data_IF_599582635336
#
_entry.id   IF_599582635336
#
_cell.length_a   1.000
_cell.length_b   1.000
_cell.length_c   1.000
_cell.angle_alpha   90.00
_cell.angle_beta   90.00
_cell.angle_gamma   90.00
#
_symmetry.space_group_name_H-M   'P 1'
#
loop_
_entity.id
_entity.type
_entity.pdbx_description
1 polymer ?
#
# COMPACT_ATOMS: atom_id res chain seq x y z
N UNK A 1 28.11 12.13 5.31
CA UNK A 1 27.11 11.37 4.36
C UNK A 1 25.87 11.63 5.74
N UNK A 2 24.82 11.70 4.87
CA UNK A 2 23.52 12.35 5.62
C UNK A 2 23.24 10.56 5.48
N UNK A 3 22.69 9.71 5.80
CA UNK A 3 22.01 8.69 5.52
C UNK A 3 20.79 9.01 5.16
N UNK A 4 20.07 8.36 3.68
CA UNK A 4 18.97 8.66 3.08
C UNK A 4 18.00 8.15 4.03
N UNK A 5 17.13 8.77 4.58
CA UNK A 5 16.23 8.82 5.79
C UNK A 5 15.02 7.29 5.28
N UNK A 6 14.60 6.74 5.94
CA UNK A 6 13.74 5.77 4.78
C UNK A 6 12.32 6.13 5.40
N UNK A 7 11.63 6.52 4.58
CA UNK A 7 9.89 7.21 4.72
C UNK A 7 9.08 6.03 5.33
N UNK A 8 8.39 6.77 6.20
CA UNK A 8 7.79 5.74 7.24
C UNK A 8 5.91 6.01 6.91
N UNK A 9 5.81 5.43 6.57
CA UNK A 9 4.32 5.09 5.43
C UNK A 9 3.18 4.31 6.45
N UNK A 10 1.85 4.97 6.40
CA UNK A 10 1.01 4.56 7.04
C UNK A 10 -0.27 3.74 5.67
N UNK A 11 -0.69 2.88 5.38
CA UNK A 11 -1.34 2.16 4.25
C UNK A 11 -2.86 2.20 5.00
N UNK A 12 -3.49 2.45 4.27
CA UNK A 12 -5.19 2.55 4.86
C UNK A 12 -5.50 1.22 4.01
N UNK A 13 -6.67 0.64 5.03
CA UNK A 13 -7.47 -0.69 4.65
C UNK A 13 -7.88 -0.84 3.03
N UNK A 14 -8.28 -0.23 2.94
CA UNK A 14 -8.70 0.26 1.50
C UNK A 14 -7.77 -0.11 0.18
N UNK A 15 -6.57 0.31 0.58
CA UNK A 15 -5.49 -0.14 -0.23
C UNK A 15 -5.45 -1.59 -0.28
N UNK A 16 -4.73 -1.74 0.91
CA UNK A 16 -4.55 -3.07 1.32
C UNK A 16 -5.62 -4.68 1.23
N UNK A 17 -6.71 -3.93 1.24
CA UNK A 17 -7.85 -4.96 0.51
C UNK A 17 -7.46 -5.30 -1.02
N UNK A 18 -6.90 -4.58 -2.05
CA UNK A 18 -6.29 -4.71 -2.92
C UNK A 18 -5.37 -5.72 -2.76
N UNK A 19 -5.56 -6.71 -3.49
CA UNK A 19 -4.68 -7.59 -4.03
C UNK A 19 -3.53 -7.26 -4.90
N UNK A 20 -3.63 -6.34 -5.64
CA UNK A 20 -2.71 -5.89 -7.24
C UNK A 20 -1.97 -4.88 -5.92
N UNK A 21 -2.49 -4.31 -5.08
CA UNK A 21 -1.94 -3.00 -4.65
C UNK A 21 -0.73 -3.40 -3.78
N UNK A 22 -1.39 -4.63 -2.89
CA UNK A 22 -0.92 -5.32 -1.68
C UNK A 22 0.44 -5.85 -2.24
N UNK A 23 0.14 -6.83 -3.61
CA UNK A 23 1.68 -7.34 -4.19
C UNK A 23 2.70 -6.40 -4.28
N UNK A 24 1.80 -4.87 -4.94
CA UNK A 24 3.38 -4.33 -5.18
C UNK A 24 3.63 -3.34 -3.83
N UNK A 25 3.20 -3.09 -2.67
CA UNK A 25 3.38 -2.75 -2.03
C UNK A 25 4.45 -3.89 -1.20
N UNK A 26 4.40 -5.07 -0.92
CA UNK A 26 5.18 -6.09 -0.74
C UNK A 26 6.30 -6.57 -1.66
N UNK A 27 6.34 -6.49 -3.00
CA UNK A 27 7.40 -6.35 -4.18
C UNK A 27 8.59 -5.00 -3.98
N UNK A 28 7.96 -3.93 -3.87
CA UNK A 28 8.30 -2.76 -4.26
C UNK A 28 9.68 -2.82 -2.75
N UNK A 29 9.16 -3.06 -1.48
CA UNK A 29 9.80 -2.96 -0.18
C UNK A 29 10.94 -4.01 0.29
N UNK A 30 10.40 -5.37 -0.47
CA UNK A 30 11.67 -6.19 -0.83
C UNK A 30 12.76 -6.11 -1.82
N UNK A 31 11.92 -5.30 -2.95
CA UNK A 31 13.43 -4.76 -3.67
C UNK A 31 14.07 -3.94 -3.63
N UNK A 32 13.38 -2.57 -2.91
CA UNK A 32 14.19 -1.80 -1.94
C UNK A 32 14.13 -1.72 -0.35
N UNK A 33 14.78 -2.45 0.09
CA UNK A 33 15.08 -2.40 1.47
C UNK A 33 15.56 -0.94 1.71
N UNK A 34 14.90 -0.47 3.06
CA UNK A 34 15.05 0.84 3.28
C UNK A 34 14.40 2.52 2.83
N UNK A 35 13.87 2.16 1.07
CA UNK A 35 13.03 3.03 0.77
C UNK A 35 11.97 3.70 1.69
N UNK A 36 11.22 2.35 1.80
CA UNK A 36 10.14 2.88 3.20
C UNK A 36 9.81 1.80 4.40
N UNK A 37 9.29 1.97 5.03
CA UNK A 37 8.87 1.17 6.05
C UNK A 37 7.66 1.59 6.04
N UNK A 38 6.36 0.37 6.64
CA UNK A 38 4.98 0.29 6.55
C UNK A 38 4.22 0.82 8.33
N UNK A 39 4.04 1.22 8.70
CA UNK A 39 3.15 1.79 9.94
C UNK A 39 2.14 1.01 9.96
N UNK A 40 1.75 0.21 10.96
CA UNK A 40 0.63 -0.65 10.60
C UNK A 40 0.10 -1.43 12.13
N UNK A 41 -1.22 -0.98 12.49
CA UNK A 41 -1.73 -1.66 13.39
C UNK A 41 -2.85 -2.75 13.65
N UNK A 42 -3.53 -3.36 14.57
CA UNK A 42 -4.26 -4.43 14.73
C UNK A 42 -5.52 -4.00 14.12
N UNK A 43 -6.24 -2.70 14.21
CA UNK A 43 -7.37 -1.80 13.77
C UNK A 43 -6.79 -1.80 12.16
N UNK A 44 -6.33 -1.96 11.78
CA UNK A 44 -5.96 -2.14 10.48
C UNK A 44 -6.01 -2.79 9.87
N UNK A 45 -5.31 -4.22 10.26
CA UNK A 45 -5.52 -5.57 10.01
C UNK A 45 -6.83 -6.01 10.47
N UNK A 46 -7.63 -5.81 11.03
CA UNK A 46 -9.18 -6.23 11.80
C UNK A 46 -9.98 -5.49 10.39
N UNK A 47 -9.73 -4.19 9.98
CA UNK A 47 -10.10 -3.88 9.01
C UNK A 47 -10.14 -4.08 6.98
N UNK A 48 -8.95 -4.18 7.36
CA UNK A 48 -8.71 -5.11 5.78
C UNK A 48 -9.28 -6.51 5.58
N UNK A 49 -9.26 -7.12 6.59
CA UNK A 49 -9.94 -8.45 6.39
C UNK A 49 -11.64 -7.83 6.38
N UNK A 50 -11.89 -7.37 7.26
CA UNK A 50 -14.03 -7.36 7.27
C UNK A 50 -14.03 -6.27 5.71
N UNK A 51 -12.85 -5.38 5.11
CA UNK A 51 -13.08 -5.26 3.27
C UNK A 51 -13.19 -5.98 2.56
N UNK A 52 -12.42 -7.13 2.52
CA UNK A 52 -11.84 -7.91 1.52
C UNK A 52 -13.36 -8.87 1.79
N UNK A 53 -13.93 -9.41 3.10
CA UNK A 53 -14.70 -10.26 3.35
C UNK A 53 -16.38 -9.33 2.99
N UNK A 54 -16.48 -7.90 2.86
CA UNK A 54 -17.67 -7.37 2.67
C UNK A 54 -17.69 -7.01 1.25
N UNK A 55 -16.23 -7.00 0.01
CA UNK A 55 -16.19 -6.92 -1.26
C UNK A 55 -15.85 -8.34 -1.78
N UNK A 56 -15.93 -9.32 -1.22
CA UNK A 56 -16.05 -10.68 -1.85
C UNK A 56 -16.19 -11.90 -0.70
N UNK A 57 -17.78 -11.74 -0.37
CA UNK A 57 -17.94 -12.82 0.71
C UNK A 57 -18.03 -13.85 0.67
N UNK A 58 -18.10 -15.01 -0.28
CA UNK A 58 -17.62 -15.99 -0.34
C UNK A 58 -16.44 -16.59 -0.40
N UNK A 59 -15.52 -15.33 -0.26
CA UNK A 59 -13.86 -16.04 -0.24
C UNK A 59 -13.06 -16.79 0.68
N UNK A 60 -12.85 -17.68 0.62
CA UNK A 60 -12.09 -18.77 1.56
C UNK A 60 -11.81 -18.34 2.85
N UNK A 61 -11.92 -18.73 4.18
CA UNK A 61 -11.26 -18.27 4.87
C UNK A 61 -10.04 -18.38 5.62
N UNK A 62 -9.03 -19.31 4.53
CA UNK A 62 -7.50 -19.12 4.72
C UNK A 62 -6.92 -18.09 3.38
N UNK A 63 -7.49 -17.36 2.89
CA UNK A 63 -7.41 -15.96 1.68
C UNK A 63 -7.58 -15.29 3.02
N UNK A 64 -8.68 -14.25 3.76
CA UNK A 64 -8.41 -13.75 4.54
C UNK A 64 -7.34 -13.64 5.61
N UNK A 65 -7.54 -15.06 6.10
CA UNK A 65 -5.89 -15.37 6.81
C UNK A 65 -4.61 -15.33 6.60
N UNK A 66 -4.80 -15.77 5.30
CA UNK A 66 -2.94 -15.05 4.67
C UNK A 66 -3.07 -13.51 4.56
N UNK A 67 -3.91 -12.85 4.30
CA UNK A 67 -3.91 -11.35 4.15
C UNK A 67 -3.45 -10.84 5.61
N UNK A 68 -3.93 -11.46 6.81
CA UNK A 68 -3.50 -10.98 7.76
C UNK A 68 -2.53 -11.31 8.27
N UNK A 69 -2.25 -12.18 7.77
CA UNK A 69 -0.60 -12.67 8.29
C UNK A 69 0.38 -12.14 7.28
N UNK A 70 0.27 -11.49 6.09
CA UNK A 70 0.76 -10.77 5.24
C UNK A 70 1.68 -9.10 6.18
N UNK A 71 0.40 -8.98 6.65
CA UNK A 71 1.45 -7.15 7.30
C UNK A 71 2.61 -7.78 8.56
N UNK A 72 2.54 -8.71 9.40
CA UNK A 72 3.68 -8.77 9.99
C UNK A 72 5.00 -9.97 9.16
N UNK A 73 4.33 -10.49 8.24
CA UNK A 73 5.15 -11.64 7.33
C UNK A 73 6.14 -10.46 6.26
N UNK A 74 5.62 -9.28 5.84
CA UNK A 74 6.26 -8.40 4.99
C UNK A 74 6.73 -7.09 5.89
N UNK A 75 5.86 -6.71 6.64
CA UNK A 75 6.55 -5.42 7.68
C UNK A 75 6.36 -6.03 9.09
N UNK A 76 7.46 -6.81 9.38
CA UNK A 76 7.42 -7.35 10.95
C UNK A 76 8.20 -5.98 12.05
N UNK A 77 8.95 -4.98 11.43
CA UNK A 77 9.13 -3.91 12.11
C UNK A 77 7.87 -2.87 12.10
N UNK A 78 6.73 -2.89 11.75
CA UNK A 78 5.82 -1.95 11.22
C UNK A 78 5.21 -2.04 11.98
N UNK A 79 5.07 -2.58 13.52
CA UNK A 79 3.65 -2.89 14.05
C UNK A 79 3.89 -2.41 15.22
N UNK A 80 2.52 -1.82 15.33
CA UNK A 80 2.27 -0.40 16.52
C UNK A 80 1.04 -1.05 17.54
N UNK A 81 1.35 -0.59 18.25
CA UNK A 81 0.16 -1.16 19.52
C UNK A 81 -0.56 -0.48 20.60
N UNK A 82 0.28 1.16 20.46
CA UNK A 82 0.07 1.56 21.54
C UNK A 82 -0.14 3.39 21.04
N UNK A 83 -1.07 3.25 19.64
CA UNK A 83 -1.52 4.16 19.43
C UNK A 83 -3.02 4.90 19.64
N UNK A 84 -3.54 6.03 20.52
CA UNK A 84 -4.43 6.27 20.88
C UNK A 84 -5.49 7.49 20.10
N UNK A 85 -6.43 7.29 19.77
CA UNK A 85 -7.33 8.18 19.17
C UNK A 85 -7.17 9.42 19.65
N UNK A 86 -6.74 10.40 19.72
CA UNK A 86 -7.53 11.82 20.67
C UNK A 86 -8.35 12.45 20.25
N UNK A 87 -9.21 12.97 22.16
CA UNK A 87 -10.57 13.24 21.67
C UNK A 87 -10.65 14.19 21.14
N UNK A 88 -9.83 15.44 20.75
CA UNK A 88 -9.52 16.42 20.24
C UNK A 88 -9.11 16.56 18.58
N UNK A 89 -9.03 14.87 18.33
CA UNK A 89 -8.48 15.21 17.14
C UNK A 89 -10.04 15.80 15.69
N UNK A 90 -9.62 16.23 14.96
CA UNK A 90 -10.71 16.56 14.27
C UNK A 90 -11.13 15.64 13.43
N UNK A 91 -12.65 15.02 12.98
CA UNK A 91 -12.97 13.58 12.75
C UNK A 91 -12.55 13.95 10.52
N UNK A 92 -12.24 13.07 10.63
CA UNK A 92 -12.87 13.02 9.04
C UNK A 92 -13.80 12.88 9.16
N UNK A 93 -14.11 13.16 7.10
CA UNK A 93 -15.84 13.16 6.83
C UNK A 93 -16.17 11.55 7.20
N UNK A 94 -15.50 10.44 6.78
CA UNK A 94 -15.97 8.90 7.33
C UNK A 94 -15.56 8.71 8.97
N UNK A 95 -16.18 8.37 10.11
CA UNK A 95 -15.95 8.49 11.19
C UNK A 95 -15.00 6.94 11.20
N UNK A 96 -15.36 5.87 10.46
CA UNK A 96 -14.02 4.82 10.03
C UNK A 96 -12.80 4.81 9.67
N UNK A 97 -12.61 6.04 9.38
CA UNK A 97 -11.40 6.55 8.81
C UNK A 97 -10.48 7.53 9.86
N UNK A 98 -10.93 7.04 11.53
CA UNK A 98 -9.88 8.04 12.24
C UNK A 98 -8.88 7.73 12.75
N UNK A 99 -9.13 6.15 12.55
CA UNK A 99 -7.90 5.24 13.54
C UNK A 99 -6.42 5.10 12.56
N UNK A 100 -6.74 5.14 11.21
CA UNK A 100 -5.73 5.70 10.39
C UNK A 100 -4.98 6.82 10.34
N UNK A 101 -5.69 7.66 10.93
CA UNK A 101 -5.21 9.27 11.06
C UNK A 101 -4.30 9.27 12.36
N UNK A 102 -5.07 8.72 13.64
CA UNK A 102 -4.30 8.73 14.55
C UNK A 102 -3.03 7.91 14.54
N UNK A 103 -3.03 6.57 13.71
CA UNK A 103 -1.88 6.10 14.04
C UNK A 103 -0.70 6.64 12.77
N UNK A 104 -1.21 7.31 11.95
CA UNK A 104 -0.37 8.10 10.55
C UNK A 104 0.59 9.44 12.04
N UNK A 105 -0.33 10.06 12.35
CA UNK A 105 -0.06 11.22 13.68
C UNK A 105 0.73 10.54 14.58
N UNK A 106 0.44 9.36 15.30
CA UNK A 106 0.69 8.86 16.46
C UNK A 106 3.07 8.43 16.00
N UNK A 107 2.78 7.64 14.38
CA UNK A 107 3.70 7.83 14.49
C UNK A 107 4.76 8.60 13.45
N UNK A 108 4.17 9.96 13.60
CA UNK A 108 4.88 11.14 12.98
C UNK A 108 5.32 10.64 11.50
N UNK A 109 3.87 9.46 10.97
CA UNK A 109 4.66 9.56 9.27
C UNK A 109 4.76 10.16 8.67
N UNK A 110 5.73 9.71 7.48
CA UNK A 110 5.66 10.93 6.32
C UNK A 110 4.67 10.60 5.28
N UNK A 111 4.25 9.94 4.93
CA UNK A 111 3.05 9.46 4.19
C UNK A 111 2.00 8.85 4.64
N UNK A 112 1.18 9.04 4.34
CA UNK A 112 -0.48 8.30 4.59
C UNK A 112 -0.90 7.61 3.28
N UNK A 113 -0.93 6.84 2.62
CA UNK A 113 -1.23 5.89 1.68
C UNK A 113 -3.23 5.96 1.67
N UNK A 114 -3.78 6.63 0.67
CA UNK A 114 -5.56 5.56 0.67
C UNK A 114 -5.90 6.33 -0.69
N UNK A 115 -6.67 5.39 -0.67
CA UNK A 115 -7.51 5.46 -2.06
C UNK A 115 -8.81 6.30 -1.68
N UNK A 116 -8.94 6.74 -0.35
CA UNK A 116 -9.95 7.61 -0.03
C UNK A 116 -10.09 9.07 0.20
N UNK A 117 -9.13 9.65 -1.01
CA UNK A 117 -8.36 10.95 -0.57
C UNK A 117 -9.22 12.13 -0.30
N UNK A 118 -10.33 11.93 -0.77
CA UNK A 118 -11.45 13.10 -0.75
C UNK A 118 -11.96 13.08 0.92
N UNK A 119 -11.77 12.24 1.74
CA UNK A 119 -12.14 12.55 3.19
C UNK A 119 -11.08 12.65 4.04
N UNK A 120 -9.32 12.38 3.36
CA UNK A 120 -8.27 12.50 4.01
C UNK A 120 -7.30 13.18 4.14
N UNK A 121 -7.48 13.68 2.34
CA UNK A 121 -6.53 15.29 1.68
C UNK A 121 -7.10 16.36 3.02
N UNK A 122 -5.96 17.14 3.27
CA UNK A 122 -6.69 18.62 3.68
C UNK A 122 -7.33 19.22 2.91
N UNK A 123 -8.41 20.33 2.84
CA UNK A 123 -9.04 21.27 2.47
C UNK A 123 -8.24 22.51 2.15
N UNK A 124 -6.80 22.86 2.93
CA UNK A 124 -6.45 23.67 2.76
C UNK A 124 -4.98 23.60 3.21
N UNK A 125 -4.41 24.28 2.57
CA UNK A 125 -2.73 24.99 3.18
C UNK A 125 -2.43 24.86 4.55
N UNK A 126 -3.74 25.56 5.38
CA UNK A 126 -3.26 25.80 6.85
C UNK A 126 -3.53 24.03 7.24
N UNK A 127 -4.94 23.19 6.92
CA UNK A 127 -5.13 22.29 7.46
C UNK A 127 -3.62 21.20 7.06
N UNK A 128 -2.95 21.15 5.76
CA UNK A 128 -1.82 20.70 5.81
C UNK A 128 -0.78 20.57 6.65
N UNK A 129 -0.48 22.00 6.37
CA UNK A 129 0.93 22.69 7.84
C UNK A 129 0.66 21.52 9.08
N UNK A 130 -0.63 21.88 9.56
CA UNK A 130 -1.05 21.04 10.46
C UNK A 130 -0.94 19.26 10.84
N UNK A 131 -0.68 19.21 9.36
CA UNK A 131 -0.09 17.36 9.27
C UNK A 131 1.11 16.88 9.93
N UNK A 132 1.64 16.02 9.86
CA UNK A 132 2.97 15.73 9.92
C UNK A 132 2.97 14.74 8.55
N UNK A 133 2.09 14.42 7.76
CA UNK A 133 2.23 13.57 6.86
C UNK A 133 1.32 13.90 5.61
N UNK A 134 1.94 13.60 4.56
CA UNK A 134 1.73 14.06 2.98
C UNK A 134 0.31 12.80 2.94
N UNK A 135 -0.74 13.23 2.39
CA UNK A 135 -1.93 12.01 1.63
C UNK A 135 -1.82 11.72 0.32
N UNK A 136 -1.37 10.52 -0.02
CA UNK A 136 -1.24 10.34 -1.48
C UNK A 136 -2.29 8.96 -2.10
N UNK A 137 -2.93 8.86 -3.16
CA UNK A 137 -3.03 7.70 -3.73
C UNK A 137 -1.66 6.32 -3.41
N UNK A 138 -2.13 5.07 -3.59
CA UNK A 138 -1.30 4.09 -4.25
C UNK A 138 -0.75 4.63 -5.68
N UNK A 139 -1.52 4.97 -6.66
CA UNK A 139 -0.56 5.38 -7.91
C UNK A 139 0.27 6.45 -7.50
N UNK A 140 0.00 7.60 -7.13
CA UNK A 140 1.30 8.86 -6.42
C UNK A 140 2.42 7.95 -5.84
N UNK A 141 2.04 7.54 -4.97
CA UNK A 141 3.27 6.79 -4.18
C UNK A 141 3.95 5.77 -5.13
N UNK A 142 3.70 5.35 -5.95
CA UNK A 142 4.44 4.09 -6.40
C UNK A 142 5.01 5.15 -7.57
N UNK A 143 4.79 6.18 -8.22
CA UNK A 143 5.19 7.01 -8.96
C UNK A 143 6.45 7.52 -7.93
N UNK A 144 6.24 8.22 -6.88
CA UNK A 144 7.22 8.70 -5.97
C UNK A 144 8.36 7.67 -5.91
N UNK A 145 7.91 6.66 -5.48
CA UNK A 145 9.04 5.09 -5.50
C UNK A 145 9.45 4.89 -7.09
N UNK A 146 9.24 5.17 -8.26
CA UNK A 146 9.42 5.02 -9.41
C UNK A 146 10.38 5.83 -9.94
N UNK A 147 10.32 7.43 -9.25
CA UNK A 147 11.00 8.51 -9.51
C UNK A 147 12.30 8.32 -8.69
N UNK A 148 12.32 7.94 -7.72
CA UNK A 148 13.17 7.92 -6.01
C UNK A 148 14.20 6.67 -6.48
N UNK A 149 13.53 5.74 -6.84
CA UNK A 149 14.51 4.25 -7.49
C UNK A 149 13.88 3.54 -8.51
N UNK A 150 13.84 3.80 -9.49
CA UNK A 150 13.71 3.36 -10.96
C UNK A 150 14.01 1.74 -10.76
N UNK A 151 14.83 1.33 -10.68
CA UNK A 151 15.58 0.26 -10.23
C UNK A 151 15.17 -0.90 -10.13
N UNK A 152 14.37 -0.42 -8.67
CA UNK A 152 13.34 -1.05 -7.74
C UNK A 152 12.39 -1.26 -7.97
N UNK A 153 11.62 -0.37 -8.71
CA UNK A 153 10.12 -0.26 -9.98
C UNK A 153 10.82 -1.63 -10.78
N UNK A 154 11.82 -1.72 -11.74
CA UNK A 154 11.96 -2.83 -12.55
C UNK A 154 12.21 -4.09 -12.06
N UNK A 155 13.50 -3.85 -11.11
CA UNK A 155 13.12 -5.38 -10.63
C UNK A 155 11.57 -5.85 -9.91
N UNK A 156 11.14 -5.27 -9.11
CA UNK A 156 9.62 -5.44 -8.95
C UNK A 156 8.80 -5.83 -9.79
N UNK A 157 8.99 -4.67 -11.00
CA UNK A 157 8.24 -5.54 -12.55
C UNK A 157 8.72 -7.08 -12.89
N UNK A 158 9.98 -7.62 -12.70
CA UNK A 158 10.21 -8.34 -13.42
C UNK A 158 10.17 -9.94 -12.20
N UNK A 159 10.28 -9.40 -10.87
CA UNK A 159 9.80 -10.28 -10.07
C UNK A 159 7.88 -10.91 -10.05
N UNK A 160 7.59 -10.01 -10.54
CA UNK A 160 6.05 -10.11 -10.31
C UNK A 160 5.34 -10.94 -12.05
N UNK A 161 6.30 -10.71 -13.09
CA UNK A 161 6.44 -11.52 -14.16
C UNK A 161 7.00 -13.19 -13.66
N UNK A 162 7.70 -13.03 -13.24
CA UNK A 162 8.10 -14.22 -12.41
C UNK A 162 7.65 -15.53 -11.81
N UNK A 163 6.49 -14.64 -11.03
CA UNK A 163 5.53 -15.41 -10.28
C UNK A 163 4.57 -15.73 -10.98
N UNK A 164 3.99 -14.76 -11.89
CA UNK A 164 3.00 -15.29 -12.66
C UNK A 164 3.03 -16.40 -13.64
N UNK A 165 4.44 -16.32 -14.08
CA UNK A 165 4.99 -17.47 -15.19
C UNK A 165 5.31 -18.78 -14.33
N UNK A 166 5.56 -18.59 -12.82
CA UNK A 166 5.32 -20.00 -12.49
C UNK A 166 4.50 -20.47 -11.90
N UNK A 167 3.09 -19.80 -12.08
CA UNK A 167 1.96 -19.68 -11.19
C UNK A 167 1.11 -21.13 -12.22
N UNK A 168 1.55 -19.93 -13.45
CA UNK A 168 0.90 -20.72 -14.64
C UNK A 168 1.44 -22.13 -14.77
N UNK A 169 3.08 -22.03 -15.24
CA UNK A 169 3.59 -23.26 -15.14
C UNK A 169 2.99 -24.46 -14.17
N UNK A 170 2.83 -24.07 -12.69
CA UNK A 170 2.45 -25.26 -11.73
C UNK A 170 0.99 -25.40 -11.85
N UNK A 171 0.22 -24.68 -12.54
CA UNK A 171 -1.43 -25.08 -13.09
C UNK A 171 -1.52 -26.17 -14.90
N UNK A 172 -0.42 -25.83 -15.51
CA UNK A 172 -0.21 -26.44 -16.78
C UNK A 172 -0.96 -25.37 -17.50
N UNK A 173 -0.96 -24.31 -17.17
CA UNK A 173 -2.07 -22.97 -18.06
C UNK A 173 -1.07 -22.23 -18.54
N UNK A 174 -1.75 -21.40 -19.93
CA UNK A 174 -1.01 -20.00 -20.61
C UNK A 174 -0.46 -19.40 -19.17
N UNK A 175 0.30 -18.54 -19.83
CA UNK A 175 0.43 -17.09 -18.69
C UNK A 175 -0.20 -16.38 -19.49
N UNK A 176 -1.27 -16.02 -18.62
CA UNK A 176 -2.47 -14.49 -19.04
C UNK A 176 -2.29 -13.27 -18.03
N UNK A 177 -1.16 -12.93 -18.02
CA UNK A 177 -1.33 -11.29 -16.95
C UNK A 177 -1.13 -10.00 -18.20
N UNK A 178 -1.84 -9.40 -18.07
CA UNK A 178 -1.30 -8.17 -17.93
C UNK A 178 -1.86 -7.01 -16.76
N UNK A 179 -0.33 -7.20 -16.19
CA UNK A 179 0.10 -6.13 -15.02
C UNK A 179 -0.24 -4.43 -15.04
N UNK A 180 -0.23 -4.13 -16.44
CA UNK A 180 -0.75 -2.73 -16.42
C UNK A 180 -2.04 -2.82 -16.29
N UNK A 181 -2.77 -3.58 -17.12
CA UNK A 181 -4.50 -3.70 -17.11
C UNK A 181 -4.95 -4.03 -15.48
N UNK A 182 -3.49 -4.65 -15.14
CA UNK A 182 -4.31 -4.82 -13.64
C UNK A 182 -4.29 -3.97 -12.22
N UNK A 183 -3.41 -3.09 -12.61
CA UNK A 183 -2.73 -1.36 -12.14
C UNK A 183 -3.95 -0.88 -12.47
N UNK A 184 -4.51 -0.42 -13.58
CA UNK A 184 -5.71 0.04 -14.03
C UNK A 184 -7.04 0.23 -13.39
N UNK A 185 -7.06 -1.20 -13.28
CA UNK A 185 -8.58 -1.66 -12.24
C UNK A 185 -7.98 -1.32 -11.21
N UNK A 186 -6.97 -1.22 -10.46
CA UNK A 186 -6.83 -1.15 -8.79
C UNK A 186 -6.72 0.42 -8.85
N UNK A 187 -7.13 1.22 -9.46
CA UNK A 187 -6.89 2.37 -9.53
C UNK A 187 -5.50 3.67 -9.65
N UNK A 188 -4.27 2.75 -10.66
CA UNK A 188 -2.71 3.16 -10.60
C UNK A 188 -2.65 3.63 -11.90
N UNK A 189 -3.62 3.78 -12.74
CA UNK A 189 -3.25 4.16 -14.06
C UNK A 189 -1.92 4.58 -14.26
N UNK A 190 -1.32 5.66 -13.64
CA UNK A 190 -0.09 6.33 -14.32
C UNK A 190 1.32 5.66 -13.77
N UNK A 191 1.09 4.57 -13.04
CA UNK A 191 2.10 3.72 -12.71
C UNK A 191 2.09 2.34 -13.46
N UNK A 192 1.00 2.47 -13.74
CA UNK A 192 0.55 1.00 -15.09
C UNK A 192 1.42 1.51 -16.55
N UNK A 193 1.55 2.99 -16.76
CA UNK A 193 2.10 3.29 -17.73
C UNK A 193 3.73 3.37 -17.36
N UNK A 194 4.12 3.60 -16.33
CA UNK A 194 5.31 3.08 -15.61
C UNK A 194 5.72 1.83 -15.80
N UNK A 195 5.49 0.52 -15.53
CA UNK A 195 5.13 -0.65 -15.39
C UNK A 195 5.14 -1.54 -16.97
N UNK A 196 4.52 -0.77 -17.94
CA UNK A 196 4.51 -0.80 -19.31
C UNK A 196 5.86 -0.22 -20.10
N UNK A 197 6.29 0.28 -19.71
CA UNK A 197 7.75 1.28 -20.06
C UNK A 197 8.48 -0.06 -19.51
N UNK A 198 8.79 -0.61 -18.68
CA UNK A 198 9.93 -1.46 -17.40
C UNK A 198 9.45 -2.89 -18.43
N UNK A 199 8.47 -3.48 -18.19
CA UNK A 199 7.99 -4.69 -19.34
C UNK A 199 8.82 -4.77 -20.80
N UNK A 200 9.26 -3.33 -21.38
CA UNK A 200 10.24 -3.52 -22.76
C UNK A 200 11.28 -3.55 -22.23
N UNK A 201 12.13 -3.20 -21.28
CA UNK A 201 13.08 -3.44 -20.65
C UNK A 201 13.54 -4.61 -19.27
N UNK A 202 13.18 -5.96 -19.64
CA UNK A 202 13.23 -7.27 -19.30
C UNK A 202 12.98 -7.85 -20.08
#
# INVERSE_FOLDING_TARGET
MIGGRTHLVVVDSNVWASRTLRDWLALLHQEGPGLYQVAWSEDLRAETVRVIRRRHPEVDGGVTAKVAEAFEAVFPDGRVRDYVVPGDMPRPADAGDIHVRALAEHCRADLLVTANVRHLRPASEDEQDALHHEVHTADEFFLLVDDSAPHVVRAATARNCDYYVEQAHRRGEPVDIDLPQALERAGCPAFADRVRVRLQQI
#
